data_IF_493300663768
#
_entry.id   IF_493300663768
#
_cell.length_a   1.000
_cell.length_b   1.000
_cell.length_c   1.000
_cell.angle_alpha   90.00
_cell.angle_beta   90.00
_cell.angle_gamma   90.00
#
_symmetry.space_group_name_H-M   'P 1'
#
loop_
_entity.id
_entity.type
_entity.pdbx_description
1 polymer ?
#
# COMPACT_ATOMS: atom_id res chain seq x y z
N UNK A 1 -16.76 28.19 -22.96
CA UNK A 1 -15.26 28.35 -22.31
C UNK A 1 -15.83 27.80 -20.65
N UNK A 2 -14.81 26.40 -20.37
CA UNK A 2 -15.57 26.00 -19.54
C UNK A 2 -13.79 25.13 -19.04
N UNK A 3 -12.97 25.51 -19.07
CA UNK A 3 -11.92 24.99 -18.89
C UNK A 3 -11.37 24.71 -17.49
N UNK A 4 -11.72 23.05 -17.04
CA UNK A 4 -11.41 22.61 -15.68
C UNK A 4 -12.00 21.23 -15.32
N UNK A 5 -11.49 20.56 -15.60
CA UNK A 5 -11.47 19.14 -15.41
C UNK A 5 -11.74 18.54 -14.34
N UNK A 6 -13.04 17.68 -13.63
CA UNK A 6 -13.30 16.99 -12.88
C UNK A 6 -12.03 16.45 -11.74
N UNK A 7 -10.68 16.56 -11.73
CA UNK A 7 -9.59 15.95 -10.91
C UNK A 7 -9.36 16.63 -10.36
N UNK A 8 -9.83 18.43 -9.90
CA UNK A 8 -8.95 18.98 -8.82
C UNK A 8 -9.42 18.76 -7.74
N UNK A 9 -10.66 18.06 -7.46
CA UNK A 9 -11.37 18.13 -6.68
C UNK A 9 -11.67 16.19 -5.86
N UNK A 10 -11.11 15.63 -6.34
CA UNK A 10 -10.94 13.86 -5.83
C UNK A 10 -10.61 14.07 -4.37
N UNK A 11 -11.34 14.40 -3.53
CA UNK A 11 -11.46 14.04 -1.93
C UNK A 11 -12.88 13.17 -2.01
N UNK A 12 -12.22 11.61 -2.21
CA UNK A 12 -14.06 11.16 -1.68
C UNK A 12 -14.28 9.21 -2.74
N UNK A 13 -14.33 9.90 -3.64
CA UNK A 13 -14.98 8.22 -4.49
C UNK A 13 -14.28 7.34 -5.35
N UNK A 14 -13.28 7.58 -5.53
CA UNK A 14 -12.11 6.78 -6.45
C UNK A 14 -11.52 5.68 -5.51
N UNK A 15 -10.94 6.29 -3.98
CA UNK A 15 -10.46 5.52 -3.31
C UNK A 15 -11.61 4.38 -2.80
N UNK A 16 -12.81 5.07 -3.35
CA UNK A 16 -13.66 3.76 -2.66
C UNK A 16 -14.01 2.68 -3.42
N UNK A 17 -14.35 3.04 -4.79
CA UNK A 17 -14.48 2.06 -6.18
C UNK A 17 -13.04 1.11 -5.65
N UNK A 18 -12.23 1.04 -5.59
CA UNK A 18 -10.74 0.36 -4.98
C UNK A 18 -11.40 -0.89 -3.69
N UNK A 19 -11.85 -0.08 -2.70
CA UNK A 19 -12.36 -0.70 -1.34
C UNK A 19 -13.02 -1.88 -1.61
N UNK A 20 -13.98 -2.17 -2.93
CA UNK A 20 -15.26 -2.98 -3.24
C UNK A 20 -14.50 -4.20 -3.52
N UNK A 21 -13.86 -3.93 -4.55
CA UNK A 21 -12.95 -5.28 -5.33
C UNK A 21 -11.76 -5.82 -4.59
N UNK A 22 -10.98 -5.61 -3.37
CA UNK A 22 -9.74 -5.80 -2.95
C UNK A 22 -9.02 -4.76 -3.21
N UNK A 23 -8.75 -3.86 -3.67
CA UNK A 23 -7.93 -3.10 -4.08
C UNK A 23 -6.97 -2.48 -2.96
N UNK A 24 -7.25 -2.06 -1.65
CA UNK A 24 -6.90 -1.76 -0.56
C UNK A 24 -5.25 -2.13 -0.49
N UNK A 25 -5.54 -3.54 -0.81
CA UNK A 25 -4.31 -4.04 -0.08
C UNK A 25 -2.94 -4.08 -1.31
N UNK A 26 -3.37 -4.23 -2.21
CA UNK A 26 -2.77 -4.20 -3.86
C UNK A 26 -2.04 -2.91 -3.69
N UNK A 27 -2.85 -1.81 -3.62
CA UNK A 27 -2.18 -0.49 -3.71
C UNK A 27 -0.65 -0.35 -2.95
N UNK A 28 -0.96 -0.66 -1.32
CA UNK A 28 0.20 -0.20 -0.58
C UNK A 28 1.56 -1.44 -1.55
N UNK A 29 1.35 -2.52 -2.04
CA UNK A 29 2.48 -2.71 -2.59
C UNK A 29 2.67 -2.30 -3.86
N UNK A 30 1.95 -1.40 -4.80
CA UNK A 30 2.69 -0.92 -5.68
C UNK A 30 2.81 0.55 -5.35
N UNK A 31 2.35 1.59 -4.58
CA UNK A 31 3.59 1.98 -3.67
C UNK A 31 4.90 1.82 -3.09
N UNK A 32 4.97 0.81 -2.24
CA UNK A 32 6.10 0.63 -1.94
C UNK A 32 7.52 -0.22 -3.16
N UNK A 33 6.69 -0.92 -4.31
CA UNK A 33 7.49 -1.19 -5.51
C UNK A 33 7.98 0.60 -6.19
N UNK A 34 7.10 1.32 -5.94
CA UNK A 34 7.56 2.42 -6.52
C UNK A 34 8.54 3.22 -6.11
N UNK A 35 8.48 2.77 -4.57
CA UNK A 35 9.37 3.95 -3.93
C UNK A 35 8.96 5.30 -3.55
N UNK A 36 7.40 4.93 -3.47
CA UNK A 36 6.45 6.52 -3.17
C UNK A 36 5.89 5.89 -1.81
N UNK A 37 7.40 7.00 -0.94
CA UNK A 37 7.20 6.86 0.57
C UNK A 37 5.90 7.80 0.84
N UNK A 38 5.40 8.83 0.20
CA UNK A 38 4.21 9.54 0.97
C UNK A 38 3.10 8.86 0.31
N UNK A 39 2.99 8.12 -0.50
CA UNK A 39 1.64 7.54 -0.43
C UNK A 39 1.60 6.04 0.15
N UNK A 40 2.65 5.41 0.78
CA UNK A 40 3.36 4.21 1.46
C UNK A 40 2.75 5.17 3.01
N UNK A 41 3.52 6.32 3.13
CA UNK A 41 2.23 6.83 4.38
C UNK A 41 1.25 6.95 4.75
N UNK A 42 0.54 7.82 3.98
CA UNK A 42 -1.12 7.85 3.98
C UNK A 42 -1.46 6.36 3.63
N UNK A 43 -1.26 5.24 3.31
CA UNK A 43 -2.28 4.30 3.20
C UNK A 43 -1.73 3.61 4.94
N UNK A 44 -0.66 3.61 5.15
CA UNK A 44 -0.63 3.28 7.23
C UNK A 44 -1.19 3.80 7.58
N UNK A 45 -1.78 5.78 7.28
CA UNK A 45 -2.08 5.82 8.67
C UNK A 45 -3.68 5.82 7.68
N UNK A 46 -4.34 5.00 7.01
CA UNK A 46 -5.15 4.78 6.43
C UNK A 46 -5.72 3.37 7.53
N UNK A 47 -4.90 2.99 7.91
CA UNK A 47 -5.19 1.43 8.47
C UNK A 47 -4.78 0.49 7.59
N UNK A 48 -4.18 0.97 6.43
CA UNK A 48 -3.78 -0.17 5.56
C UNK A 48 -2.56 -1.71 6.57
N UNK A 49 -2.96 -2.98 6.43
CA UNK A 49 -2.60 -3.84 6.48
C UNK A 49 -0.76 -3.87 6.12
N UNK A 50 0.28 -3.62 7.24
CA UNK A 50 1.59 -3.44 6.91
C UNK A 50 1.78 -4.56 6.15
N UNK A 51 1.24 -5.66 6.38
CA UNK A 51 1.34 -7.12 6.11
C UNK A 51 0.63 -8.03 4.97
N UNK A 52 -0.22 -7.20 5.25
CA UNK A 52 -1.41 -7.34 3.64
C UNK A 52 -0.57 -8.60 2.66
N UNK A 53 -1.18 -9.66 2.65
CA UNK A 53 -0.86 -10.38 0.84
C UNK A 53 -1.65 -9.93 -0.08
N UNK A 54 -0.80 -10.01 -1.33
CA UNK A 54 -1.32 -9.18 -2.44
C UNK A 54 -1.85 -11.20 -3.11
N UNK A 55 -1.90 -11.63 -3.86
CA UNK A 55 -2.59 -12.81 -4.87
C UNK A 55 -1.03 -13.64 -5.27
N UNK A 56 -0.55 -13.21 -5.17
CA UNK A 56 0.84 -14.06 -5.50
C UNK A 56 1.75 -14.05 -3.46
N UNK A 57 0.60 -13.71 -2.63
CA UNK A 57 0.97 -14.27 -1.39
C UNK A 57 2.37 -12.39 -0.90
N UNK A 58 2.88 -12.09 -1.58
CA UNK A 58 3.45 -10.99 -1.35
C UNK A 58 3.38 -9.98 -0.48
N UNK A 59 4.26 -9.71 0.50
CA UNK A 59 3.48 -8.37 1.35
C UNK A 59 4.25 -7.56 0.65
N UNK A 60 3.98 -5.86 1.23
CA UNK A 60 4.29 -4.41 0.49
C UNK A 60 6.16 -4.77 1.28
N UNK A 61 6.71 -4.97 2.39
CA UNK A 61 7.78 -5.45 2.42
C UNK A 61 7.90 -6.47 1.23
N UNK A 62 7.56 -7.14 0.64
CA UNK A 62 8.25 -7.86 -0.67
C UNK A 62 8.58 -7.03 -1.56
N UNK A 63 7.90 -5.98 -1.76
CA UNK A 63 7.95 -5.39 -2.91
C UNK A 63 8.70 -4.23 -2.73
N UNK A 64 8.97 -3.93 -1.58
CA UNK A 64 9.63 -2.15 -1.35
C UNK A 64 11.17 -2.31 -1.93
N UNK A 65 11.74 -1.12 -1.69
CA UNK A 65 13.24 -0.87 -1.74
C UNK A 65 13.34 0.12 -1.10
N UNK A 66 14.70 0.57 -0.75
CA UNK A 66 15.27 1.79 -0.14
C UNK A 66 14.46 2.23 0.99
N UNK A 67 14.02 3.82 1.20
CA UNK A 67 13.26 4.48 2.38
C UNK A 67 11.90 3.80 2.07
N UNK A 68 11.07 3.04 1.16
CA UNK A 68 9.99 2.64 1.57
C UNK A 68 10.18 1.02 2.46
N UNK A 69 11.29 0.66 2.46
CA UNK A 69 11.01 -0.79 2.64
C UNK A 69 11.46 -0.47 4.51
N UNK A 70 12.08 0.66 4.80
CA UNK A 70 12.25 0.89 5.99
C UNK A 70 11.30 1.33 6.94
N UNK A 71 10.60 2.26 6.12
CA UNK A 71 9.51 3.03 6.29
C UNK A 71 8.69 1.63 7.11
N UNK A 72 8.18 0.68 6.16
CA UNK A 72 7.75 -0.75 6.43
C UNK A 72 7.88 -1.31 7.63
N UNK A 73 9.16 -1.28 7.86
CA UNK A 73 9.66 -2.17 8.66
C UNK A 73 9.55 -1.62 9.87
N UNK A 74 9.96 0.05 9.88
CA UNK A 74 9.43 0.64 11.21
C UNK A 74 8.22 0.40 11.48
N UNK A 75 7.03 0.23 10.58
CA UNK A 75 5.41 0.00 10.69
C UNK A 75 5.58 -1.83 11.39
N UNK A 76 5.91 -2.41 11.53
CA UNK A 76 6.49 -3.64 11.82
C UNK A 76 5.52 -4.49 10.94
N UNK A 77 6.24 -3.98 9.21
CA UNK A 77 6.36 -4.91 8.02
C UNK A 77 7.16 -6.02 8.06
N UNK A 78 6.57 -7.01 7.53
CA UNK A 78 7.42 -8.48 7.44
C UNK A 78 7.07 -8.68 6.07
N UNK A 79 8.09 -9.64 5.31
CA UNK A 79 8.30 -10.02 4.15
C UNK A 79 7.87 -11.32 4.85
N UNK A 80 7.31 -12.35 3.59
CA UNK A 80 6.84 -13.56 3.48
C UNK A 80 6.99 -14.66 4.23
N UNK A 81 8.47 -14.52 3.83
CA UNK A 81 9.48 -15.27 4.46
C UNK A 81 9.78 -15.15 6.78
N UNK A 82 9.63 -13.72 6.66
CA UNK A 82 9.69 -13.91 8.32
C UNK A 82 8.00 -14.50 8.54
N UNK A 83 6.94 -13.62 8.39
CA UNK A 83 5.72 -14.39 8.68
C UNK A 83 5.73 -15.86 8.76
N UNK A 84 6.45 -16.42 7.42
CA UNK A 84 6.41 -17.92 7.87
C UNK A 84 7.32 -18.69 8.74
N UNK A 85 8.13 -17.98 9.42
CA UNK A 85 8.91 -18.63 10.38
C UNK A 85 8.72 -18.16 11.43
N UNK A 86 7.56 -17.47 11.89
CA UNK A 86 6.61 -17.10 13.27
C UNK A 86 5.74 -17.69 13.09
N UNK A 87 5.03 -18.57 12.12
CA UNK A 87 4.35 -19.66 12.14
C UNK A 87 4.61 -20.68 12.81
N UNK A 88 5.63 -21.20 13.16
CA UNK A 88 6.11 -22.65 13.20
C UNK A 88 6.23 -22.98 14.94
#
# INVERSE_FOLDING_TARGET
MLGGTPLDGAKGETAELLRKHGGKYSMINYAAKGGDVEAVKKFLADGADVNARDRMGRTPLDSAKGETAELLRKHGGKTRKELKAQGK
#
